data_IF_025986371870
#
_entry.id   IF_025986371870
#
_cell.length_a   1.000
_cell.length_b   1.000
_cell.length_c   1.000
_cell.angle_alpha   90.00
_cell.angle_beta   90.00
_cell.angle_gamma   90.00
#
_symmetry.space_group_name_H-M   'P 1'
#
loop_
_entity.id
_entity.type
_entity.pdbx_description
1 polymer ?
#
# COMPACT_ATOMS: atom_id res chain seq x y z
N UNK A 1 9.29 -37.31 -1.99
CA UNK A 1 8.87 -35.66 -2.34
C UNK A 1 8.72 -34.78 -1.53
N UNK A 2 8.91 -34.04 -0.95
CA UNK A 2 7.78 -33.35 0.23
C UNK A 2 6.77 -32.85 -0.56
N UNK A 3 5.69 -32.50 0.37
CA UNK A 3 4.14 -32.31 -0.19
C UNK A 3 4.16 -30.79 0.19
N UNK A 4 4.18 -29.82 -0.81
CA UNK A 4 4.07 -29.08 -0.77
C UNK A 4 3.19 -28.80 -0.11
N UNK A 5 2.93 -27.87 1.37
CA UNK A 5 2.36 -27.27 1.41
C UNK A 5 1.55 -26.39 1.16
N UNK A 6 0.16 -25.92 0.93
CA UNK A 6 -0.23 -24.65 0.38
C UNK A 6 -0.31 -24.00 1.47
N UNK A 7 0.04 -22.65 1.14
CA UNK A 7 0.29 -21.23 2.63
C UNK A 7 -0.41 -20.35 1.84
N UNK A 8 -2.28 -20.03 2.05
CA UNK A 8 -2.96 -18.92 1.15
C UNK A 8 -2.05 -17.91 1.39
N UNK A 9 -2.04 -16.83 0.37
CA UNK A 9 -1.22 -15.67 0.45
C UNK A 9 -2.90 -14.80 0.34
N UNK A 10 -3.01 -13.89 1.31
CA UNK A 10 -3.95 -12.50 0.91
C UNK A 10 -3.25 -10.99 0.80
N UNK A 11 -3.47 -10.25 -0.40
CA UNK A 11 -3.17 -9.30 -0.43
C UNK A 11 -4.46 -8.94 -0.23
N UNK A 12 -4.10 -7.58 0.68
CA UNK A 12 -5.36 -6.72 0.98
C UNK A 12 -4.59 -5.06 0.71
N UNK A 13 -5.49 -4.39 -0.30
CA UNK A 13 -5.30 -3.07 -1.05
C UNK A 13 -6.89 -2.05 -0.01
N UNK A 14 -6.07 -1.35 1.19
CA UNK A 14 -7.04 -0.52 1.32
C UNK A 14 -6.71 0.77 0.55
N UNK A 15 -7.98 1.46 -0.38
CA UNK A 15 -7.89 2.20 -1.62
C UNK A 15 -7.82 3.66 -0.62
N UNK A 16 -7.51 4.53 -1.43
CA UNK A 16 -6.97 5.46 -0.66
C UNK A 16 -6.51 5.98 1.21
N UNK A 17 -6.10 4.75 1.22
CA UNK A 17 -5.01 4.82 2.76
C UNK A 17 -3.47 4.50 2.55
N UNK A 18 -3.10 5.91 3.20
CA UNK A 18 -1.95 6.82 2.99
C UNK A 18 -1.05 6.77 4.39
N UNK A 19 0.69 6.70 3.88
CA UNK A 19 0.70 7.71 5.70
C UNK A 19 1.41 9.10 5.74
N UNK A 20 0.99 9.70 6.63
CA UNK A 20 1.79 10.98 6.93
C UNK A 20 1.86 10.92 8.64
N UNK A 21 3.02 11.93 8.63
CA UNK A 21 3.01 12.34 10.48
C UNK A 21 2.66 13.26 10.41
N UNK A 22 1.68 14.02 9.83
CA UNK A 22 1.31 15.41 10.15
C UNK A 22 -0.25 14.69 10.97
N UNK A 23 -0.50 14.30 11.72
CA UNK A 23 -1.65 14.63 12.31
C UNK A 23 -3.02 15.05 12.16
N UNK A 24 -2.76 16.94 11.67
CA UNK A 24 -3.72 17.41 11.33
C UNK A 24 -4.53 17.07 10.32
N UNK A 25 -6.04 16.52 10.90
CA UNK A 25 -7.21 16.29 9.32
C UNK A 25 -7.04 14.96 8.98
N UNK A 26 -5.85 14.08 9.66
CA UNK A 26 -5.62 12.88 9.02
C UNK A 26 -6.86 11.50 9.89
N UNK A 27 -7.55 11.15 9.33
CA UNK A 27 -8.66 10.57 9.26
C UNK A 27 -8.26 8.92 9.90
N UNK A 28 -6.79 8.44 9.42
CA UNK A 28 -6.40 7.45 9.77
C UNK A 28 -5.84 7.20 10.83
N UNK A 29 -5.19 8.20 11.29
CA UNK A 29 -4.38 8.20 12.81
C UNK A 29 -5.85 8.97 13.96
N UNK A 30 -6.40 9.74 13.24
CA UNK A 30 -7.71 9.73 14.66
C UNK A 30 -8.46 8.32 14.70
N UNK A 31 -8.41 7.33 13.63
CA UNK A 31 -9.20 6.30 13.57
C UNK A 31 -8.92 5.73 14.67
N UNK A 32 -9.93 4.56 15.23
CA UNK A 32 -10.02 3.61 16.10
C UNK A 32 -10.35 1.91 15.29
N UNK A 33 -8.60 1.72 14.92
CA UNK A 33 -8.49 0.74 14.14
C UNK A 33 -7.31 -0.39 14.63
N UNK A 34 -8.02 -1.18 16.31
CA UNK A 34 -6.97 -2.12 16.45
C UNK A 34 -6.41 -3.02 16.51
N UNK A 35 -7.09 -3.55 14.92
CA UNK A 35 -6.30 -4.72 14.26
C UNK A 35 -5.15 -4.38 13.46
N UNK A 36 -5.42 -3.12 12.80
CA UNK A 36 -4.51 -2.14 11.66
C UNK A 36 -3.31 -2.15 12.87
N UNK A 37 -3.48 -1.46 13.67
CA UNK A 37 -2.33 -0.49 14.87
C UNK A 37 -1.59 -1.55 15.27
N UNK A 38 -2.36 -3.24 15.39
CA UNK A 38 -1.51 -4.20 16.27
C UNK A 38 -0.51 -4.82 15.16
N UNK A 39 -1.33 -5.00 14.06
CA UNK A 39 -0.18 -5.62 12.88
C UNK A 39 0.75 -4.90 12.36
N UNK A 40 0.95 -3.21 12.25
CA UNK A 40 1.78 -1.89 12.61
C UNK A 40 3.03 -2.30 13.46
N UNK A 41 2.75 -2.51 14.58
CA UNK A 41 3.61 -2.44 15.54
C UNK A 41 4.08 -3.78 16.42
N UNK A 42 3.60 -5.18 15.28
CA UNK A 42 4.12 -6.40 15.90
C UNK A 42 4.65 -6.86 14.67
N UNK A 43 4.26 -6.75 13.18
CA UNK A 43 4.48 -7.26 12.19
C UNK A 43 5.94 -6.04 11.37
N UNK A 44 6.57 -7.06 10.45
CA UNK A 44 7.44 -6.01 9.25
C UNK A 44 6.69 -5.81 8.75
N UNK A 45 6.52 -4.45 8.50
CA UNK A 45 6.44 -3.53 7.25
C UNK A 45 7.45 -2.16 6.93
N UNK A 46 6.40 -1.81 5.82
CA UNK A 46 7.60 -0.75 5.23
C UNK A 46 6.49 0.24 4.37
N UNK A 47 7.21 1.28 4.11
CA UNK A 47 6.49 2.51 2.97
C UNK A 47 7.06 2.48 1.54
N UNK A 48 6.12 2.41 1.05
CA UNK A 48 6.33 2.29 -0.56
C UNK A 48 5.32 3.67 -1.27
N UNK A 49 5.90 4.22 -2.18
CA UNK A 49 5.46 5.10 -2.72
C UNK A 49 4.87 4.72 -3.89
N UNK A 50 3.48 5.19 -3.94
CA UNK A 50 2.54 5.54 -4.69
C UNK A 50 1.80 6.52 -5.79
N UNK A 51 3.07 7.31 -5.81
CA UNK A 51 2.60 8.43 -6.92
C UNK A 51 3.74 9.11 -7.40
N UNK A 52 3.73 10.19 -8.12
CA UNK A 52 4.84 10.69 -9.31
C UNK A 52 5.44 9.52 -10.06
N UNK A 53 7.00 9.35 -10.49
CA UNK A 53 7.50 9.05 -11.27
C UNK A 53 8.12 7.28 -10.95
N UNK A 54 7.60 6.79 -9.53
CA UNK A 54 7.57 6.09 -8.73
C UNK A 54 6.53 5.26 -9.77
N UNK A 55 5.69 5.47 -10.13
CA UNK A 55 4.49 4.58 -10.67
C UNK A 55 3.93 4.95 -12.33
N UNK A 56 4.92 5.83 -12.52
CA UNK A 56 4.81 6.03 -14.29
C UNK A 56 4.13 6.85 -14.37
N UNK A 57 4.03 7.85 -13.45
CA UNK A 57 3.11 9.34 -13.07
C UNK A 57 4.64 10.90 -13.42
N UNK A 58 3.89 11.49 -14.34
CA UNK A 58 5.03 13.17 -14.19
C UNK A 58 5.23 13.28 -12.32
N UNK A 59 5.83 14.27 -12.21
CA UNK A 59 6.70 14.68 -10.96
C UNK A 59 6.03 15.15 -10.36
N UNK A 60 5.61 14.56 -9.07
CA UNK A 60 4.81 15.35 -7.85
C UNK A 60 3.27 15.36 -8.46
N UNK A 61 2.65 14.70 -9.33
CA UNK A 61 1.19 14.01 -9.59
C UNK A 61 1.08 12.81 -8.54
N UNK A 62 -0.08 12.85 -7.79
CA UNK A 62 -1.08 12.41 -6.94
C UNK A 62 -1.43 11.30 -7.79
N UNK A 63 -0.73 10.04 -7.38
CA UNK A 63 -1.32 8.35 -7.72
C UNK A 63 -2.85 8.54 -7.41
N UNK A 64 -3.55 7.27 -8.21
CA UNK A 64 -4.41 7.14 -8.01
C UNK A 64 -5.01 5.82 -8.20
N UNK A 65 -6.21 4.82 -8.18
CA UNK A 65 -6.71 3.35 -8.16
C UNK A 65 -6.32 3.06 -9.07
N UNK A 66 -6.40 3.37 -10.66
CA UNK A 66 -6.04 2.73 -12.08
C UNK A 66 -4.37 2.67 -11.74
N UNK A 67 -3.92 3.32 -11.57
CA UNK A 67 -2.18 3.34 -11.68
C UNK A 67 -1.85 2.61 -11.11
N UNK A 68 -2.49 3.02 -9.62
CA UNK A 68 -1.93 2.04 -8.38
C UNK A 68 -2.39 0.34 -8.76
N UNK A 69 -3.40 0.01 -8.81
CA UNK A 69 -3.66 -1.39 -9.12
C UNK A 69 -3.12 -2.09 -10.32
N UNK A 70 -2.90 -1.42 -11.68
CA UNK A 70 -1.76 -1.63 -12.27
C UNK A 70 -0.38 -2.02 -12.15
N UNK A 71 -0.03 -1.46 -11.24
CA UNK A 71 1.32 -1.35 -11.16
C UNK A 71 1.58 -2.61 -9.86
N UNK A 72 0.54 -2.77 -9.28
CA UNK A 72 1.01 -3.56 -8.53
C UNK A 72 0.45 -5.18 -8.89
N UNK A 73 -0.37 -5.15 -10.15
CA UNK A 73 -0.81 -6.07 -10.88
C UNK A 73 0.43 -6.66 -11.43
N UNK A 74 1.03 -5.45 -12.15
CA UNK A 74 2.22 -5.69 -13.02
C UNK A 74 3.34 -6.26 -12.78
N UNK A 75 3.49 -5.67 -11.18
CA UNK A 75 4.86 -6.53 -10.45
C UNK A 75 5.84 -5.31 -11.25
N UNK A 76 6.08 -4.09 -11.94
CA UNK A 76 7.22 -3.33 -12.75
C UNK A 76 6.02 -1.94 -13.16
N UNK A 77 7.05 -1.07 -13.45
CA UNK A 77 6.40 0.19 -13.70
C UNK A 77 5.93 0.07 -15.08
N UNK A 78 4.81 0.89 -14.83
CA UNK A 78 3.85 1.39 -16.14
C UNK A 78 4.20 2.64 -16.41
N UNK A 79 4.34 2.77 -17.90
CA UNK A 79 4.23 4.55 -18.16
C UNK A 79 2.67 4.55 -18.62
N UNK A 80 2.20 5.69 -18.03
CA UNK A 80 0.95 5.85 -18.48
C UNK A 80 1.67 7.36 -19.77
#
# INVERSE_FOLDING_TARGET
MTKLTHRPIMLLILDGWGYSEDSFGNAITASNKPNFDRLWQECPHALLSASGLDVGLPRGQMGNSEVGHLHIGAGCPVLQ
#
